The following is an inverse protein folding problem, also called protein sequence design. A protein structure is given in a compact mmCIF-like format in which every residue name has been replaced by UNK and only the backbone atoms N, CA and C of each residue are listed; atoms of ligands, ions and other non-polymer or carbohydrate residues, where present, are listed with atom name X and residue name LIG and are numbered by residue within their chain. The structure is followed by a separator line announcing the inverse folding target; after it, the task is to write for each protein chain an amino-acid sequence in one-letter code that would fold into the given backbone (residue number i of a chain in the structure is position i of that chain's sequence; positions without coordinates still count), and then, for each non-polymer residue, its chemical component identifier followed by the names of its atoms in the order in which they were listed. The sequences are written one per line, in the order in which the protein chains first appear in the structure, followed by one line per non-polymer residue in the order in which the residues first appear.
data_IF_721167164591
#
_entry.id   IF_721167164591
#
_cell.length_a   1.000
_cell.length_b   1.000
_cell.length_c   1.000
_cell.angle_alpha   90.00
_cell.angle_beta   90.00
_cell.angle_gamma   90.00
#
_symmetry.space_group_name_H-M   'P 1'
#
loop_
_entity.id
_entity.type
_entity.pdbx_description
1 polymer ?
#
# COMPACT_ATOMS: atom_id res chain seq x y z
N UNK A 1 31.02 18.04 12.26
CA UNK A 1 30.02 17.09 11.68
C UNK A 1 29.45 16.54 11.29
N UNK A 2 29.95 14.54 11.35
CA UNK A 2 29.40 13.73 12.06
C UNK A 2 28.96 13.40 13.17
N UNK A 3 29.24 14.05 14.17
CA UNK A 3 28.73 13.63 15.26
C UNK A 3 27.30 14.36 15.78
N UNK A 4 26.99 15.35 15.05
CA UNK A 4 25.31 16.14 14.98
C UNK A 4 24.62 15.37 14.24
N UNK A 5 25.08 14.61 13.17
CA UNK A 5 24.13 13.73 12.67
C UNK A 5 24.14 12.33 13.26
N UNK A 6 24.70 11.92 14.25
CA UNK A 6 24.35 10.78 14.92
C UNK A 6 23.56 11.19 16.22
N UNK A 7 24.21 12.25 17.03
CA UNK A 7 22.95 12.76 17.77
C UNK A 7 21.56 13.31 17.43
N UNK A 8 21.24 13.67 16.26
CA UNK A 8 19.94 13.79 15.65
C UNK A 8 19.02 12.37 14.92
N UNK A 9 20.18 11.55 14.38
CA UNK A 9 19.59 10.57 14.26
C UNK A 9 19.14 9.17 15.71
N UNK A 10 19.66 9.47 16.70
CA UNK A 10 19.90 8.84 18.31
C UNK A 10 18.68 9.83 18.44
N UNK A 11 17.93 11.15 18.64
CA UNK A 11 16.91 11.53 19.03
C UNK A 11 15.79 11.48 18.16
N UNK A 12 16.13 10.99 17.06
CA UNK A 12 14.96 10.88 15.81
C UNK A 12 14.74 9.27 16.01
N UNK A 13 15.24 8.28 16.44
CA UNK A 13 15.33 6.98 16.73
C UNK A 13 14.35 6.90 18.13
N UNK A 14 14.68 7.62 18.98
CA UNK A 14 14.04 7.94 20.48
C UNK A 14 12.54 8.41 19.94
N UNK A 15 12.81 9.54 19.08
CA UNK A 15 10.83 10.25 18.75
C UNK A 15 9.99 8.55 17.84
N UNK A 16 10.67 8.35 16.76
CA UNK A 16 9.88 7.10 16.62
C UNK A 16 9.62 6.23 17.58
N UNK A 17 10.29 5.13 18.39
CA UNK A 17 10.49 4.81 19.34
C UNK A 17 9.50 5.32 20.61
N UNK A 18 9.48 6.48 20.85
CA UNK A 18 8.35 7.04 21.55
C UNK A 18 7.17 6.86 21.30
N UNK A 19 6.50 7.29 20.11
CA UNK A 19 5.89 7.62 18.71
C UNK A 19 5.18 5.77 18.90
N UNK A 20 5.53 4.97 18.79
CA UNK A 20 5.14 3.53 18.51
C UNK A 20 4.54 2.96 20.08
N UNK A 21 4.94 3.68 20.95
CA UNK A 21 4.22 2.90 22.23
C UNK A 21 3.18 3.61 22.95
N UNK A 22 2.82 5.03 22.11
CA UNK A 22 1.75 5.80 22.63
C UNK A 22 0.05 5.22 22.77
N UNK A 23 -0.38 4.86 21.97
CA UNK A 23 -1.73 4.62 21.77
C UNK A 23 -2.34 3.25 22.78
N UNK A 24 -2.63 3.79 24.09
CA UNK A 24 -3.80 3.40 24.45
C UNK A 24 -4.55 4.58 25.87
N UNK A 25 -4.88 5.08 25.86
CA UNK A 25 -6.49 4.97 26.53
C UNK A 25 -7.21 5.96 26.40
N UNK A 26 -8.49 6.51 26.07
CA UNK A 26 -9.90 7.24 25.82
C UNK A 26 -10.18 7.97 27.29
N UNK A 27 -10.46 8.86 27.06
CA UNK A 27 -11.68 9.57 27.81
C UNK A 27 -12.29 11.06 27.83
N UNK A 28 -12.88 11.64 27.66
CA UNK A 28 -13.42 12.31 26.77
C UNK A 28 -13.74 14.18 27.40
N UNK A 29 -13.52 15.21 26.86
CA UNK A 29 -14.23 16.16 26.39
C UNK A 29 -13.99 17.54 26.63
N UNK A 30 -13.20 17.71 25.78
CA UNK A 30 -13.16 19.61 25.04
C UNK A 30 -13.13 19.80 23.23
N UNK A 31 -13.72 19.45 23.19
CA UNK A 31 -13.78 18.53 21.28
C UNK A 31 -13.29 19.48 20.37
N UNK A 32 -13.69 20.94 20.11
CA UNK A 32 -13.90 21.35 18.64
C UNK A 32 -13.04 21.75 18.15
N UNK A 33 -11.60 22.55 18.71
CA UNK A 33 -11.18 24.26 18.81
C UNK A 33 -9.30 22.72 18.62
N UNK A 34 -9.26 21.76 19.47
CA UNK A 34 -7.92 21.50 20.21
C UNK A 34 -8.12 20.17 18.61
N UNK A 35 -8.87 19.49 17.99
CA UNK A 35 -8.98 18.82 16.76
C UNK A 35 -8.61 19.48 15.80
N UNK A 36 -8.75 20.89 15.15
CA UNK A 36 -8.36 21.49 14.16
C UNK A 36 -6.90 21.47 14.26
N UNK A 37 -6.16 22.14 15.38
CA UNK A 37 -5.27 22.88 15.83
C UNK A 37 -3.96 20.93 15.51
N UNK A 38 -4.40 20.40 16.04
CA UNK A 38 -4.00 18.48 15.70
C UNK A 38 -3.96 18.10 14.32
N UNK A 39 -4.61 18.20 13.57
CA UNK A 39 -4.75 17.88 12.14
C UNK A 39 -3.68 18.60 11.55
N UNK A 40 -3.27 19.62 11.76
CA UNK A 40 -2.90 20.70 10.77
C UNK A 40 -1.26 20.49 11.18
N UNK A 41 -1.33 19.80 12.56
CA UNK A 41 0.47 19.36 12.91
C UNK A 41 0.64 18.33 12.27
N UNK A 42 -0.51 17.13 12.49
CA UNK A 42 -0.09 16.07 11.89
C UNK A 42 -0.05 16.23 10.55
N UNK A 43 -0.86 17.51 9.70
CA UNK A 43 -0.53 17.22 8.01
C UNK A 43 0.70 17.85 7.67
N UNK A 44 1.20 18.54 8.75
CA UNK A 44 2.81 18.80 8.16
C UNK A 44 4.04 18.52 8.81
N UNK A 45 3.76 17.70 9.56
CA UNK A 45 4.69 16.21 9.90
C UNK A 45 4.65 15.34 8.65
N UNK A 46 3.10 15.07 7.82
CA UNK A 46 3.28 14.07 6.90
C UNK A 46 4.04 15.03 5.54
N UNK A 47 4.67 16.40 5.47
CA UNK A 47 4.99 17.03 4.13
C UNK A 47 6.44 16.82 4.77
N UNK A 48 6.93 16.90 6.05
CA UNK A 48 8.30 16.91 5.95
C UNK A 48 8.69 15.44 5.95
N UNK A 49 8.02 14.75 6.69
CA UNK A 49 7.92 13.23 6.02
C UNK A 49 7.72 13.04 4.71
N UNK A 50 7.41 13.32 3.29
CA UNK A 50 7.07 13.16 2.25
C UNK A 50 8.28 13.60 1.66
N UNK A 51 8.83 15.07 2.14
CA UNK A 51 10.06 14.97 1.56
C UNK A 51 11.44 14.24 2.36
N UNK A 52 11.59 14.19 3.44
CA UNK A 52 12.76 13.03 3.50
C UNK A 52 12.58 11.95 3.15
N UNK A 53 12.17 11.35 3.62
CA UNK A 53 11.32 10.22 2.24
C UNK A 53 11.90 9.97 1.09
N UNK A 54 11.68 11.60 0.03
CA UNK A 54 12.17 11.35 -1.37
C UNK A 54 13.57 11.20 -1.36
N UNK A 55 14.00 12.02 -0.38
CA UNK A 55 15.39 12.47 -0.33
C UNK A 55 16.76 11.20 0.00
N UNK A 56 15.59 10.31 1.33
CA UNK A 56 16.16 8.77 1.49
C UNK A 56 16.16 8.16 0.21
N UNK A 57 15.09 8.16 -0.47
CA UNK A 57 15.30 7.37 -1.44
C UNK A 57 16.25 7.40 -2.61
N UNK A 58 16.32 8.91 -3.15
CA UNK A 58 17.04 9.33 -3.71
C UNK A 58 18.77 9.15 -3.42
N UNK A 59 19.03 9.52 -2.21
CA UNK A 59 20.37 9.48 -1.74
C UNK A 59 20.65 7.69 -1.58
N UNK A 60 19.98 6.77 -1.41
CA UNK A 60 20.21 5.47 -1.68
C UNK A 60 20.07 4.82 -3.08
N UNK A 61 20.27 5.42 -3.61
CA UNK A 61 19.83 5.40 -5.18
C UNK A 61 18.90 4.16 -5.52
N UNK A 62 17.47 4.70 -5.09
CA UNK A 62 16.50 3.36 -5.48
C UNK A 62 15.59 4.33 -6.22
N UNK A 63 14.64 3.55 -7.42
CA UNK A 63 13.67 4.54 -8.18
C UNK A 63 12.28 4.32 -7.70
N UNK A 64 11.38 5.03 -7.45
CA UNK A 64 10.14 4.59 -7.44
C UNK A 64 9.36 3.39 -7.63
N UNK A 65 10.11 2.54 -8.65
CA UNK A 65 9.38 1.44 -9.01
C UNK A 65 10.02 0.66 -8.24
N UNK A 66 11.25 0.61 -7.76
CA UNK A 66 12.08 -0.48 -6.83
C UNK A 66 11.56 -0.22 -5.50
N UNK A 67 10.81 0.83 -5.26
CA UNK A 67 10.54 0.84 -3.62
C UNK A 67 9.19 0.13 -3.59
N UNK A 68 7.85 0.41 -5.08
CA UNK A 68 6.47 -0.03 -5.06
C UNK A 68 7.03 -1.44 -5.11
N UNK A 69 7.89 -2.28 -5.52
CA UNK A 69 7.76 -3.89 -5.77
C UNK A 69 8.82 -4.07 -4.67
N UNK A 70 9.20 -3.23 -3.83
CA UNK A 70 9.35 -4.40 -2.90
C UNK A 70 8.67 -3.88 -1.00
N UNK A 71 7.78 -2.69 -1.25
CA UNK A 71 6.68 -2.86 -0.28
C UNK A 71 5.90 -4.00 -0.50
N UNK A 72 5.70 -3.83 -2.21
CA UNK A 72 4.62 -5.38 -2.58
C UNK A 72 4.80 -6.66 -2.18
N UNK A 73 5.64 -6.70 -2.21
CA UNK A 73 6.17 -8.18 -1.44
C UNK A 73 6.29 -8.65 0.06
N UNK A 74 6.30 -7.56 0.51
CA UNK A 74 6.65 -6.85 2.12
C UNK A 74 4.38 -7.66 2.68
N UNK A 75 4.05 -6.47 2.00
CA UNK A 75 2.48 -6.04 2.70
C UNK A 75 1.42 -6.70 1.85
N UNK A 76 1.70 -7.95 1.00
CA UNK A 76 1.02 -8.24 -0.11
C UNK A 76 0.25 -7.24 -1.17
N UNK A 77 0.26 -6.36 -1.64
CA UNK A 77 -0.29 -5.20 -2.46
C UNK A 77 0.71 -4.46 -2.91
N UNK A 78 0.55 -4.74 -4.13
CA UNK A 78 1.40 -4.41 -5.15
C UNK A 78 1.14 -2.74 -5.20
N UNK A 79 2.51 -1.98 -4.74
CA UNK A 79 2.21 -0.41 -4.56
C UNK A 79 2.85 -0.57 -6.18
N UNK A 80 2.36 0.62 -6.56
CA UNK A 80 2.69 1.34 -8.34
C UNK A 80 3.99 2.60 -8.17
N UNK A 81 4.49 2.76 -8.61
CA UNK A 81 5.77 3.82 -8.79
C UNK A 81 4.49 5.24 -8.82
N UNK A 82 3.69 5.23 -9.48
CA UNK A 82 2.35 6.08 -9.74
C UNK A 82 1.96 6.30 -8.13
N UNK A 83 1.87 5.28 -6.86
CA UNK A 83 2.07 5.37 -5.40
C UNK A 83 2.40 6.66 -4.46
N UNK A 84 4.05 5.60 -5.10
CA UNK A 84 5.13 6.54 -4.08
C UNK A 84 5.24 8.00 -4.88
N UNK A 85 5.33 8.28 -6.14
CA UNK A 85 5.09 9.18 -7.19
C UNK A 85 4.01 10.79 -6.31
N UNK A 86 2.91 9.81 -6.17
CA UNK A 86 1.48 10.45 -5.45
C UNK A 86 1.82 10.87 -3.70
N UNK A 87 2.39 9.99 -3.34
CA UNK A 87 2.76 10.30 -2.06
C UNK A 87 3.95 11.40 -1.32
N UNK A 88 5.36 11.36 -2.76
CA UNK A 88 6.30 12.61 -2.49
C UNK A 88 5.63 13.66 -3.08
N UNK A 89 4.94 13.94 -3.79
CA UNK A 89 4.00 15.18 -4.27
C UNK A 89 3.12 15.65 -3.54
N UNK A 90 2.67 14.69 -2.41
CA UNK A 90 1.60 15.02 -1.60
C UNK A 90 0.11 15.26 -1.74
N UNK A 91 0.11 14.24 -2.91
CA UNK A 91 -0.97 14.64 -4.06
C UNK A 91 -1.99 13.22 -3.64
N UNK A 92 -2.14 12.54 -2.26
CA UNK A 92 -3.38 12.11 -1.76
C UNK A 92 -4.18 12.33 -0.48
N UNK A 93 -5.14 12.01 -0.31
CA UNK A 93 -5.85 12.59 1.00
C UNK A 93 -5.22 12.04 1.83
N UNK A 94 -4.99 12.97 3.27
CA UNK A 94 -4.73 12.72 4.10
C UNK A 94 -4.51 11.67 4.84
N UNK A 95 -5.77 10.81 5.18
CA UNK A 95 -5.76 9.36 5.43
C UNK A 95 -5.13 8.25 4.85
N UNK A 96 -5.13 8.10 3.41
CA UNK A 96 -4.22 7.93 2.56
C UNK A 96 -2.54 7.57 2.78
N UNK A 97 -1.74 9.33 3.07
CA UNK A 97 -1.17 9.07 3.47
C UNK A 97 -0.70 8.94 4.79
N UNK A 98 -1.05 8.91 5.87
CA UNK A 98 -1.00 8.82 7.43
C UNK A 98 -0.78 6.78 7.59
N UNK A 99 -1.40 6.02 6.57
CA UNK A 99 -1.37 5.04 6.36
C UNK A 99 -0.33 4.59 5.70
N UNK A 100 0.17 5.11 4.75
CA UNK A 100 1.48 4.58 3.54
C UNK A 100 2.88 5.23 4.66
N UNK A 101 3.13 6.21 5.44
CA UNK A 101 4.02 6.92 6.34
C UNK A 101 4.70 5.86 7.21
N UNK A 102 3.63 5.21 7.56
CA UNK A 102 4.86 4.10 8.61
C UNK A 102 5.29 3.00 8.03
N UNK A 103 4.89 2.53 6.79
CA UNK A 103 5.28 1.07 5.58
C UNK A 103 6.27 2.06 5.19
N UNK A 104 6.52 3.18 4.82
CA UNK A 104 7.36 4.11 3.88
C UNK A 104 8.47 4.62 5.17
N UNK A 105 8.33 4.85 6.18
CA UNK A 105 9.51 4.88 7.44
C UNK A 105 9.88 3.32 7.75
N UNK A 106 9.33 2.09 7.52
CA UNK A 106 10.26 1.41 8.31
C UNK A 106 11.02 0.51 7.21
N UNK A 107 10.28 1.20 5.69
CA UNK A 107 11.41 0.64 4.69
C UNK A 107 12.72 1.59 4.75
N UNK A 108 12.64 2.95 4.79
CA UNK A 108 13.80 3.44 5.22
C UNK A 108 14.83 3.29 6.07
N UNK A 109 14.42 2.28 7.12
CA UNK A 109 15.30 1.94 8.17
C UNK A 109 16.12 0.70 7.94
N UNK A 110 15.04 -0.47 7.19
CA UNK A 110 15.48 -1.38 6.58
C UNK A 110 16.52 -1.27 5.60
N UNK A 111 16.35 -0.31 4.48
CA UNK A 111 17.20 0.01 3.33
C UNK A 111 18.63 0.64 4.25
N UNK A 112 18.40 1.56 5.16
CA UNK A 112 19.85 2.21 5.92
C UNK A 112 20.42 0.96 6.51
N UNK A 113 20.15 0.31 7.22
CA UNK A 113 20.52 -1.33 7.70
C UNK A 113 21.27 -1.73 7.10
N UNK A 114 20.72 -2.33 5.92
CA UNK A 114 21.25 -3.00 5.07
C UNK A 114 22.67 -2.44 4.29
N UNK A 115 22.17 -0.82 3.76
CA UNK A 115 23.32 -0.20 3.25
C UNK A 115 24.42 0.43 4.56
N UNK A 116 24.59 0.11 5.60
CA UNK A 116 25.35 0.09 6.46
C UNK A 116 25.94 -1.58 6.61
N UNK A 117 25.55 -2.47 6.32
CA UNK A 117 26.04 -4.01 6.23
C UNK A 117 26.91 -3.63 4.97
N UNK A 118 27.34 -2.85 3.80
CA UNK A 118 27.90 -2.67 2.80
C UNK A 118 26.80 -3.12 1.34
N UNK A 119 25.84 -3.15 1.71
CA UNK A 119 25.27 -3.88 0.37
C UNK A 119 24.97 -2.87 -0.45
N UNK A 120 24.67 -2.80 -1.35
CA UNK A 120 24.61 -1.29 -2.53
C UNK A 120 23.33 -2.12 -3.04
N UNK A 121 22.54 -0.96 -3.47
CA UNK A 121 21.33 -0.87 -3.94
C UNK A 121 20.93 -1.54 -4.55
N UNK A 122 21.64 -1.83 -5.95
CA UNK A 122 21.39 -3.18 -6.81
C UNK A 122 21.61 -4.00 -6.57
N UNK A 123 22.40 -4.96 -5.31
CA UNK A 123 22.32 -6.17 -4.67
C UNK A 123 21.23 -6.13 -3.74
N UNK A 124 20.62 -5.11 -3.07
CA UNK A 124 19.66 -5.00 -2.35
C UNK A 124 18.34 -5.29 -3.51
N UNK A 125 18.17 -5.29 -4.94
CA UNK A 125 16.78 -5.54 -5.61
C UNK A 125 17.29 -6.67 -6.19
N UNK A 126 18.45 -6.97 -6.54
CA UNK A 126 18.18 -8.12 -7.23
C UNK A 126 18.27 -9.34 -6.10
N UNK A 127 18.70 -9.30 -4.95
CA UNK A 127 18.79 -10.33 -4.01
C UNK A 127 17.16 -10.53 -3.40
N UNK A 128 16.66 -9.38 -3.94
CA UNK A 128 15.32 -9.05 -3.06
C UNK A 128 15.33 -9.34 -1.75
N UNK A 129 16.28 -8.49 -1.22
CA UNK A 129 16.75 -8.24 0.44
C UNK A 129 15.63 -7.80 1.42
N UNK A 130 14.73 -7.07 1.26
CA UNK A 130 13.56 -6.95 1.49
C UNK A 130 12.83 -7.84 1.90
N UNK A 131 12.65 -8.96 1.42
CA UNK A 131 12.01 -9.94 1.57
C UNK A 131 12.26 -10.55 3.17
N UNK A 132 13.62 -10.41 3.45
CA UNK A 132 14.05 -10.98 5.00
C UNK A 132 13.34 -9.96 5.94
N UNK A 133 13.61 -8.90 5.74
CA UNK A 133 13.68 -7.57 6.72
C UNK A 133 12.02 -7.48 7.31
N UNK A 134 11.98 -8.12 8.68
CA UNK A 134 10.85 -7.65 9.57
C UNK A 134 10.51 -9.33 9.81
N UNK A 135 11.04 -10.58 9.17
CA UNK A 135 10.80 -11.25 9.84
C UNK A 135 11.58 -11.62 11.17
N UNK A 136 11.36 -12.07 12.12
CA UNK A 136 11.91 -12.21 13.51
C UNK A 136 12.83 -13.69 12.60
N UNK A 137 14.20 -13.50 12.80
CA UNK A 137 15.30 -14.18 13.38
C UNK A 137 14.13 -15.34 14.03
N UNK A 138 13.74 -16.23 13.58
CA UNK A 138 13.96 -17.62 14.19
C UNK A 138 14.74 -18.55 13.84
N UNK A 139 16.08 -18.16 14.45
CA UNK A 139 17.34 -19.13 13.76
C UNK A 139 16.74 -20.78 13.66
N UNK A 140 16.79 -21.43 12.79
CA UNK A 140 17.45 -22.38 11.96
C UNK A 140 17.18 -23.11 10.79
N UNK A 141 18.60 -23.53 10.31
CA UNK A 141 19.05 -23.84 9.35
C UNK A 141 17.69 -24.18 8.01
N UNK A 142 17.78 -23.84 7.08
CA UNK A 142 17.33 -24.41 6.00
C UNK A 142 17.92 -24.25 4.67
N UNK A 143 19.46 -24.25 4.39
CA UNK A 143 20.13 -24.79 3.04
C UNK A 143 19.15 -24.80 2.08
N UNK A 144 19.18 -23.68 1.14
CA UNK A 144 18.87 -23.69 -0.42
C UNK A 144 18.76 -25.41 -0.83
N UNK A 145 18.04 -26.04 -1.16
CA UNK A 145 17.88 -27.26 -2.39
C UNK A 145 16.54 -26.73 -3.13
N UNK A 146 17.40 -27.15 -4.99
CA UNK A 146 16.70 -27.44 -5.38
C UNK A 146 15.85 -28.45 -5.12
N UNK A 147 15.05 -28.80 -6.32
CA UNK A 147 14.51 -29.64 -7.18
C UNK A 147 13.70 -30.02 -7.57
N UNK A 148 13.57 -29.97 -9.16
CA UNK A 148 12.65 -30.51 -9.74
C UNK A 148 12.63 -31.85 -9.98
N UNK A 149 11.32 -32.54 -9.52
CA UNK A 149 11.27 -33.86 -10.75
C UNK A 149 9.52 -34.24 -10.47
N UNK A 150 9.28 -35.13 -11.17
CA UNK A 150 8.31 -35.29 -11.67
C UNK A 150 6.77 -36.39 -11.09
N UNK A 151 5.86 -36.28 -11.17
CA UNK A 151 4.30 -37.77 -11.21
C UNK A 151 4.23 -38.30 -9.90
N UNK A 152 3.01 -38.67 -9.01
CA UNK A 152 1.50 -38.96 -9.49
C UNK A 152 0.76 -39.34 -8.91
N UNK A 153 -0.20 -39.07 -8.75
CA UNK A 153 -1.46 -39.45 -7.87
C UNK A 153 -1.66 -40.06 -6.71
N UNK A 154 -3.19 -39.25 -6.12
CA UNK A 154 -3.79 -40.35 -5.12
C UNK A 154 -4.54 -39.35 -3.85
N UNK A 155 -6.00 -39.15 -4.20
CA UNK A 155 -7.04 -39.14 -2.82
C UNK A 155 -7.06 -38.04 -2.65
N UNK A 156 -8.71 -37.16 -2.62
CA UNK A 156 -8.88 -36.50 -1.64
C UNK A 156 -9.51 -36.67 -0.26
N UNK A 157 -8.97 -35.90 0.66
CA UNK A 157 -9.74 -35.48 2.24
C UNK A 157 -10.18 -33.89 2.58
N UNK A 158 -11.11 -33.49 2.31
CA UNK A 158 -11.54 -32.60 2.93
C UNK A 158 -11.37 -32.61 4.23
N UNK A 159 -10.30 -31.58 4.72
CA UNK A 159 -10.69 -31.18 6.56
C UNK A 159 -10.11 -29.64 7.03
N UNK A 160 -11.19 -28.57 7.10
CA UNK A 160 -11.26 -27.46 7.32
C UNK A 160 -10.69 -27.48 8.78
N UNK A 161 -9.36 -26.77 8.96
CA UNK A 161 -8.68 -26.65 10.08
C UNK A 161 -8.39 -25.05 10.34
N UNK A 162 -9.56 -24.43 10.99
CA UNK A 162 -9.64 -22.88 11.28
C UNK A 162 -8.68 -23.18 12.38
N UNK A 163 -7.48 -22.42 12.63
CA UNK A 163 -6.70 -22.21 13.61
C UNK A 163 -6.22 -20.48 13.98
N UNK A 164 -7.41 -20.27 15.01
CA UNK A 164 -6.91 -18.72 15.52
C UNK A 164 -5.80 -19.09 16.64
N UNK A 165 -4.88 -18.14 16.47
CA UNK A 165 -4.47 -17.18 17.71
C UNK A 165 -2.82 -16.14 17.26
N UNK A 166 -3.40 -14.89 17.31
CA UNK A 166 -3.05 -13.78 17.77
C UNK A 166 -1.44 -13.80 17.16
N UNK A 167 -0.90 -12.65 16.71
CA UNK A 167 -0.18 -11.48 16.93
C UNK A 167 -0.14 -10.85 15.01
N UNK A 168 -1.75 -9.63 14.83
CA UNK A 168 -1.95 -8.90 13.64
C UNK A 168 -1.68 -7.65 14.00
N UNK A 169 -0.24 -7.29 13.83
CA UNK A 169 0.04 -5.54 13.80
C UNK A 169 0.00 -4.85 12.11
N UNK A 170 -0.18 -5.62 11.59
CA UNK A 170 -0.73 -4.98 10.09
C UNK A 170 -1.23 -5.95 9.22
N UNK A 171 -2.80 -5.51 9.36
CA UNK A 171 -3.79 -6.33 8.31
C UNK A 171 -3.46 -6.51 6.99
N UNK A 172 -2.94 -7.69 6.29
CA UNK A 172 -2.34 -8.39 5.31
C UNK A 172 -3.51 -7.18 4.05
N UNK A 173 -3.03 -6.58 3.19
CA UNK A 173 -3.58 -5.88 2.58
C UNK A 173 -4.28 -6.66 1.15
N UNK A 174 -5.65 -7.00 1.21
CA UNK A 174 -5.86 -7.48 -0.08
C UNK A 174 -5.47 -7.11 -1.03
N UNK A 175 -4.70 -8.32 -1.94
CA UNK A 175 -4.67 -7.91 -3.37
C UNK A 175 -5.50 -7.06 -4.06
N UNK A 176 -5.31 -6.03 -4.78
CA UNK A 176 -5.91 -4.93 -5.63
C UNK A 176 -6.80 -5.88 -6.82
N UNK A 177 -7.31 -5.69 -7.37
CA UNK A 177 -8.29 -6.42 -8.45
C UNK A 177 -7.56 -5.37 -9.95
N UNK A 178 -6.89 -6.46 -11.12
CA UNK A 178 -6.30 -5.70 -12.13
C UNK A 178 -7.44 -4.79 -12.63
N UNK A 179 -7.40 -3.28 -13.21
CA UNK A 179 -7.98 -2.57 -13.95
C UNK A 179 -8.07 -3.00 -14.80
N UNK A 180 -9.62 -2.84 -15.29
CA UNK A 180 -10.05 -3.27 -16.47
C UNK A 180 -9.85 -2.08 -17.74
N UNK A 181 -9.41 -2.36 -19.08
CA UNK A 181 -9.48 -1.47 -20.06
C UNK A 181 -10.67 -1.61 -20.28
N UNK A 182 -11.82 -0.73 -20.68
CA UNK A 182 -12.92 -0.42 -21.50
C UNK A 182 -12.22 -0.16 -23.09
N UNK A 183 -13.32 -0.25 -24.03
CA UNK A 183 -12.80 -0.01 -25.56
C UNK A 183 -13.15 1.11 -25.87
N UNK A 184 -13.52 1.66 -26.86
CA UNK A 184 -14.01 3.20 -27.30
C UNK A 184 -15.57 2.52 -27.77
N UNK A 185 -15.32 1.58 -28.39
CA UNK A 185 -17.16 1.20 -28.64
C UNK A 185 -17.93 0.93 -27.36
N UNK A 186 -17.25 0.23 -26.17
CA UNK A 186 -18.20 -0.57 -25.27
C UNK A 186 -17.96 1.45 -24.03
N UNK A 187 -16.90 2.28 -24.25
CA UNK A 187 -17.13 3.23 -23.73
C UNK A 187 -18.66 4.37 -24.13
N UNK A 188 -18.61 4.34 -25.35
CA UNK A 188 -19.70 4.95 -26.33
C UNK A 188 -21.05 4.64 -25.97
N UNK A 189 -21.35 2.89 -25.86
CA UNK A 189 -22.28 2.28 -25.16
C UNK A 189 -22.38 2.37 -23.97
N UNK A 190 -22.17 3.08 -23.18
CA UNK A 190 -22.39 3.17 -21.52
C UNK A 190 -22.55 4.18 -21.60
N UNK A 191 -21.68 5.42 -22.17
CA UNK A 191 -22.32 6.87 -22.24
C UNK A 191 -23.72 6.98 -22.70
N UNK A 192 -24.24 6.18 -23.78
CA UNK A 192 -25.60 6.32 -24.45
C UNK A 192 -26.47 5.51 -23.53
N UNK A 193 -26.48 4.45 -23.01
CA UNK A 193 -27.16 3.79 -21.64
C UNK A 193 -27.20 4.88 -20.49
N UNK A 194 -26.26 5.83 -20.27
CA UNK A 194 -26.19 6.68 -19.21
C UNK A 194 -27.04 7.92 -19.52
N UNK A 195 -27.25 7.98 -20.49
CA UNK A 195 -27.87 9.37 -21.17
C UNK A 195 -29.36 8.83 -21.12
N UNK A 196 -30.03 7.22 -21.25
CA UNK A 196 -31.36 7.29 -20.97
C UNK A 196 -31.65 7.06 -19.69
N UNK A 197 -30.83 6.38 -18.59
CA UNK A 197 -31.14 6.18 -18.08
C UNK A 197 -29.94 6.19 -17.05
N UNK A 198 -29.66 7.04 -15.98
CA UNK A 198 -28.52 7.37 -14.88
C UNK A 198 -28.71 6.47 -13.70
N UNK A 199 -29.32 5.67 -13.92
CA UNK A 199 -29.80 4.75 -12.75
C UNK A 199 -30.39 3.45 -13.05
N UNK A 200 -29.44 2.69 -13.63
CA UNK A 200 -30.02 1.14 -14.62
C UNK A 200 -29.94 0.28 -13.62
N UNK A 201 -31.29 -0.68 -12.99
CA UNK A 201 -31.53 -1.52 -12.22
C UNK A 201 -30.79 -3.05 -12.47
N UNK A 202 -30.67 -3.89 -11.98
CA UNK A 202 -29.62 -5.06 -11.50
C UNK A 202 -30.03 -5.92 -12.73
N UNK A 203 -31.15 -6.02 -13.37
CA UNK A 203 -31.48 -6.72 -14.76
C UNK A 203 -31.10 -6.13 -15.65
N UNK A 204 -31.37 -4.71 -15.63
CA UNK A 204 -30.65 -3.53 -16.61
C UNK A 204 -28.94 -3.66 -16.92
N UNK A 205 -28.67 -3.37 -15.87
CA UNK A 205 -26.91 -3.86 -15.27
C UNK A 205 -26.57 -5.38 -16.03
N UNK A 206 -27.24 -6.46 -15.89
CA UNK A 206 -27.26 -7.85 -16.31
C UNK A 206 -27.13 -7.96 -17.69
N UNK A 207 -27.84 -6.79 -18.32
CA UNK A 207 -28.48 -6.96 -19.76
C UNK A 207 -27.10 -6.03 -20.59
N UNK A 208 -26.18 -4.98 -19.69
CA UNK A 208 -25.83 -4.34 -20.32
C UNK A 208 -24.40 -5.31 -19.78
N UNK A 209 -23.73 -5.63 -18.97
CA UNK A 209 -22.98 -6.61 -18.94
C UNK A 209 -22.45 -8.16 -20.01
N UNK A 210 -23.51 -8.53 -19.94
CA UNK A 210 -24.07 -9.40 -21.33
C UNK A 210 -23.87 -8.82 -22.71
N UNK A 211 -24.38 -8.07 -23.26
CA UNK A 211 -23.72 -7.25 -23.99
C UNK A 211 -22.58 -6.79 -24.55
N UNK A 212 -21.67 -6.23 -23.70
CA UNK A 212 -20.59 -5.72 -23.58
C UNK A 212 -19.33 -7.11 -23.64
N UNK A 213 -19.64 -8.03 -23.07
CA UNK A 213 -19.26 -8.76 -22.53
C UNK A 213 -18.18 -8.81 -21.10
N UNK A 214 -18.90 -8.15 -20.41
CA UNK A 214 -17.91 -7.33 -19.57
C UNK A 214 -18.30 -7.77 -18.17
N UNK A 215 -17.64 -7.52 -16.75
CA UNK A 215 -18.11 -8.22 -15.49
C UNK A 215 -19.55 -7.31 -14.93
N UNK A 216 -20.16 -7.79 -14.34
CA UNK A 216 -21.34 -6.68 -13.85
C UNK A 216 -21.08 -5.80 -12.81
N UNK A 217 -19.89 -6.02 -12.27
CA UNK A 217 -19.36 -5.34 -11.42
C UNK A 217 -18.47 -4.13 -11.98
N UNK A 218 -18.25 -4.02 -13.02
CA UNK A 218 -17.33 -3.18 -13.83
C UNK A 218 -18.26 -2.13 -14.10
N UNK A 219 -19.61 -2.41 -14.58
CA UNK A 219 -20.77 -1.64 -14.93
C UNK A 219 -21.30 -1.04 -14.10
N UNK A 220 -21.39 -1.57 -12.58
CA UNK A 220 -21.71 -0.85 -11.62
C UNK A 220 -21.10 0.11 -11.23
N UNK A 221 -19.45 -0.08 -10.90
CA UNK A 221 -18.51 0.72 -10.97
C UNK A 221 -18.44 2.14 -11.68
N UNK A 222 -18.36 1.59 -12.98
CA UNK A 222 -18.34 2.71 -14.31
C UNK A 222 -19.65 3.93 -13.96
N UNK A 223 -21.25 3.24 -13.62
CA UNK A 223 -21.84 3.98 -13.37
C UNK A 223 -21.82 4.73 -12.09
N UNK A 224 -21.29 3.89 -11.13
CA UNK A 224 -20.91 4.98 -9.96
C UNK A 224 -19.77 6.28 -10.83
N UNK A 225 -19.33 5.67 -11.12
CA UNK A 225 -18.22 6.81 -11.11
C UNK A 225 -18.24 8.40 -12.11
N UNK A 226 -19.28 7.42 -12.94
CA UNK A 226 -19.78 8.72 -14.15
C UNK A 226 -20.94 9.52 -13.36
N UNK A 227 -21.53 9.27 -12.51
CA UNK A 227 -22.34 10.26 -11.73
C UNK A 227 -21.78 11.04 -10.71
N UNK A 228 -20.57 10.33 -10.24
CA UNK A 228 -19.95 10.94 -9.16
C UNK A 228 -19.20 12.28 -10.22
N UNK A 229 -18.32 11.72 -11.00
CA UNK A 229 -17.72 13.02 -12.17
C UNK A 229 -18.57 13.89 -12.64
N UNK A 230 -20.12 13.62 -12.69
CA UNK A 230 -21.13 14.83 -13.10
C UNK A 230 -21.66 15.51 -12.21
N UNK A 231 -21.30 15.30 -10.95
CA UNK A 231 -21.32 16.00 -9.88
C UNK A 231 -20.46 17.30 -9.74
N UNK A 232 -19.05 16.88 -10.29
CA UNK A 232 -18.17 17.93 -9.72
C UNK A 232 -18.15 18.75 -10.79
N UNK A 233 -18.68 18.50 -12.34
CA UNK A 233 -18.92 19.38 -13.37
C UNK A 233 -20.03 20.40 -13.33
N UNK A 234 -21.03 20.05 -12.80
CA UNK A 234 -22.10 21.19 -12.79
C UNK A 234 -21.39 22.22 -10.80
#
# INVERSE_FOLDING_TARGET
MYLIFIVLFSVIKNIIYLFMNESRFDSPSIENKSKNIMNDAEKEEIKEFGLYFKNSRLRFGFTQGDVGQQLGHRYGADFSQTTISRFETLNLSFRNMSKLQPLLAEWIVATDEMLKAGKTAEEINKEKLHLKFGQRQDTINESLMDCQHDFINGDQIDSKKKCSSDKQIVGSFKKRRKRTNLDATQRDFLNKMFEKDKHPDHNAMDNIANHLNLNKEVIRIWFCNRRQKTRYTQ
#
